data_IF_735108588185
#
_entry.id   IF_735108588185
#
_cell.length_a   1.000
_cell.length_b   1.000
_cell.length_c   1.000
_cell.angle_alpha   90.00
_cell.angle_beta   90.00
_cell.angle_gamma   90.00
#
_symmetry.space_group_name_H-M   'P 1'
#
loop_
_entity.id
_entity.type
_entity.pdbx_description
1 polymer ?
#
# COMPACT_ATOMS: atom_id res chain seq x y z
N UNK A 1 -14.68 2.19 15.21
CA UNK A 1 -13.71 2.47 14.80
C UNK A 1 -12.79 2.65 13.68
N UNK A 2 -11.70 3.76 13.14
CA UNK A 2 -11.06 3.07 11.91
C UNK A 2 -9.30 2.98 12.59
N UNK A 3 -9.06 2.17 11.97
CA UNK A 3 -7.59 1.68 12.39
C UNK A 3 -6.66 2.05 10.94
N UNK A 4 -5.31 2.48 11.06
CA UNK A 4 -3.87 3.11 9.90
C UNK A 4 -2.99 1.92 10.72
N UNK A 5 -2.63 1.35 9.80
CA UNK A 5 -1.19 0.72 9.84
C UNK A 5 -0.36 0.68 8.52
N UNK A 6 0.87 1.00 8.52
CA UNK A 6 1.96 1.31 7.42
C UNK A 6 1.86 -0.21 7.09
N UNK A 7 2.39 0.19 5.76
CA UNK A 7 2.80 -1.02 5.11
C UNK A 7 4.39 -1.38 5.25
N UNK A 8 4.27 -2.93 4.32
CA UNK A 8 5.27 -3.56 5.03
C UNK A 8 6.67 -3.08 3.58
N UNK A 9 7.96 -3.00 3.89
CA UNK A 9 8.92 -3.12 2.47
C UNK A 9 9.01 -4.38 1.88
N UNK A 10 9.09 -5.24 2.97
CA UNK A 10 9.31 -7.05 2.46
C UNK A 10 7.79 -7.05 2.15
N UNK A 11 7.27 -7.98 0.92
CA UNK A 11 6.32 -8.62 1.09
C UNK A 11 6.29 -9.86 0.10
N UNK A 12 5.22 -10.85 0.56
CA UNK A 12 5.13 -12.09 -0.06
C UNK A 12 4.69 -12.29 -1.09
N UNK A 13 5.54 -13.23 -2.40
CA UNK A 13 5.08 -13.52 -3.45
C UNK A 13 3.76 -14.11 -3.79
N UNK A 14 3.11 -15.14 -2.96
CA UNK A 14 2.18 -15.64 -3.09
C UNK A 14 1.44 -15.95 -1.93
N UNK A 15 -0.08 -16.34 -1.57
CA UNK A 15 -0.91 -16.36 -0.54
C UNK A 15 -1.71 -17.95 -0.82
N UNK A 16 -1.80 -19.17 -0.03
CA UNK A 16 -2.38 -19.94 -0.11
C UNK A 16 -3.96 -19.93 0.86
N UNK A 17 -4.14 -18.61 1.53
CA UNK A 17 -5.34 -18.47 2.56
C UNK A 17 -6.26 -17.64 1.60
N UNK A 18 -7.69 -18.72 1.73
CA UNK A 18 -8.77 -18.30 1.24
C UNK A 18 -9.03 -17.01 2.18
N UNK A 19 -9.72 -15.98 0.80
CA UNK A 19 -10.37 -14.75 1.74
C UNK A 19 -11.79 -14.78 1.51
N UNK A 20 -12.83 -14.07 2.67
CA UNK A 20 -14.47 -14.37 2.23
C UNK A 20 -14.44 -13.11 0.91
N UNK A 21 -14.09 -12.24 0.46
CA UNK A 21 -14.02 -11.46 -1.18
C UNK A 21 -12.64 -10.77 -0.65
N UNK A 22 -12.58 -10.32 -2.53
CA UNK A 22 -11.77 -9.23 -2.63
C UNK A 22 -12.32 -8.03 -3.00
N UNK A 23 -11.44 -6.82 -3.20
CA UNK A 23 -12.02 -5.64 -3.21
C UNK A 23 -10.39 -4.88 -4.00
N UNK A 24 -11.05 -3.65 -4.35
CA UNK A 24 -10.37 -2.90 -5.59
C UNK A 24 -9.30 -2.05 -4.71
N UNK A 25 -7.97 -1.70 -4.86
CA UNK A 25 -7.75 -0.38 -4.45
C UNK A 25 -8.95 1.12 -4.85
N UNK A 26 -9.02 2.01 -3.75
CA UNK A 26 -9.82 2.91 -3.89
C UNK A 26 -9.04 4.01 -5.00
N UNK A 27 -7.74 4.22 -5.36
CA UNK A 27 -6.79 4.87 -6.13
C UNK A 27 -6.03 4.40 -7.53
N UNK A 28 -6.51 3.22 -7.84
CA UNK A 28 -6.38 1.88 -8.98
C UNK A 28 -5.53 3.21 -9.85
N UNK A 29 -6.30 4.09 -10.42
CA UNK A 29 -5.74 4.55 -11.63
C UNK A 29 -4.86 5.71 -11.34
N UNK A 30 -4.10 5.83 -10.40
CA UNK A 30 -2.93 7.19 -10.01
C UNK A 30 -2.29 5.69 -9.91
N UNK A 31 -2.53 4.84 -9.49
CA UNK A 31 -1.01 3.61 -9.03
C UNK A 31 -0.77 3.03 -10.43
N UNK A 32 -1.94 2.87 -11.57
CA UNK A 32 -1.15 2.30 -12.71
C UNK A 32 -0.41 3.31 -13.70
N UNK A 33 -0.29 4.55 -13.65
CA UNK A 33 -0.08 5.93 -13.90
C UNK A 33 1.77 5.71 -13.47
N UNK A 34 1.82 5.71 -11.99
CA UNK A 34 2.83 5.57 -11.34
C UNK A 34 3.96 4.08 -11.84
N UNK A 35 2.96 3.03 -11.53
CA UNK A 35 3.71 1.67 -12.29
C UNK A 35 4.20 2.01 -13.53
N UNK A 36 3.17 2.84 -14.48
CA UNK A 36 3.59 2.41 -15.95
C UNK A 36 5.06 3.36 -15.99
N UNK A 37 5.19 4.65 -15.28
CA UNK A 37 6.34 5.57 -14.95
C UNK A 37 7.85 4.44 -14.56
N UNK A 38 7.19 3.73 -13.38
CA UNK A 38 8.47 3.12 -12.64
C UNK A 38 8.81 1.91 -14.05
N UNK A 39 8.23 1.32 -14.17
CA UNK A 39 8.40 -0.10 -15.14
C UNK A 39 8.99 1.16 -16.61
N UNK A 40 9.06 1.92 -16.85
CA UNK A 40 9.87 2.70 -17.93
C UNK A 40 11.48 3.11 -17.44
N UNK A 41 11.58 3.25 -16.08
CA UNK A 41 12.95 3.59 -15.47
C UNK A 41 14.05 2.06 -15.70
N UNK A 42 15.43 2.84 -15.95
CA UNK A 42 16.62 2.12 -15.58
C UNK A 42 16.61 1.03 -14.72
N UNK A 43 18.02 0.23 -14.26
CA UNK A 43 17.89 -0.12 -13.08
C UNK A 43 18.48 0.79 -12.06
N UNK A 44 19.33 1.65 -12.45
CA UNK A 44 20.67 2.77 -11.89
C UNK A 44 19.84 3.41 -11.51
N UNK A 45 18.44 4.01 -11.92
CA UNK A 45 17.66 5.28 -11.10
C UNK A 45 16.87 3.89 -10.51
N UNK A 46 16.03 3.24 -10.48
CA UNK A 46 15.58 2.41 -9.37
C UNK A 46 16.41 2.26 -8.14
N UNK A 47 17.37 1.97 -8.52
CA UNK A 47 18.41 1.60 -6.94
C UNK A 47 18.49 3.12 -6.14
N UNK A 48 18.92 3.76 -7.04
CA UNK A 48 19.15 5.79 -6.50
C UNK A 48 17.70 5.99 -5.72
N UNK A 49 16.53 6.10 -6.98
CA UNK A 49 15.21 6.29 -6.07
C UNK A 49 14.44 5.62 -5.31
N UNK A 50 14.95 4.69 -5.26
CA UNK A 50 14.28 3.40 -4.06
C UNK A 50 14.85 3.44 -2.51
N UNK A 51 16.64 3.64 -3.57
CA UNK A 51 17.42 4.14 -2.02
C UNK A 51 18.32 2.33 -1.57
N UNK A 52 17.59 1.32 -2.78
CA UNK A 52 17.50 -0.24 -2.28
C UNK A 52 18.97 -0.72 -3.14
N UNK A 53 19.44 -1.84 -2.91
CA UNK A 53 20.40 -2.77 -3.38
C UNK A 53 20.13 -3.00 -5.23
N UNK A 54 20.70 -3.32 -5.84
CA UNK A 54 20.94 -3.82 -7.24
C UNK A 54 19.84 -5.05 -7.27
N UNK A 55 19.93 -5.97 -6.77
CA UNK A 55 19.00 -7.29 -6.67
C UNK A 55 17.50 -6.80 -6.49
N UNK A 56 17.51 -5.77 -5.46
CA UNK A 56 16.01 -5.34 -4.99
C UNK A 56 15.35 -4.37 -5.94
N UNK A 57 16.58 -3.81 -6.64
CA UNK A 57 15.85 -2.93 -7.94
C UNK A 57 15.53 -4.01 -9.14
N UNK A 58 16.18 -4.95 -9.66
CA UNK A 58 15.94 -5.90 -10.15
C UNK A 58 14.54 -6.90 -10.29
N UNK A 59 14.34 -6.71 -9.19
CA UNK A 59 13.18 -7.49 -8.40
C UNK A 59 11.90 -6.78 -8.90
N UNK A 60 12.40 -5.17 -8.72
CA UNK A 60 10.98 -4.33 -8.72
C UNK A 60 11.04 -3.69 -10.03
N UNK A 61 11.92 -3.89 -10.66
CA UNK A 61 11.38 -3.46 -12.18
C UNK A 61 10.59 -4.86 -12.92
N UNK A 62 10.36 -5.70 -12.70
CA UNK A 62 10.09 -7.40 -13.15
C UNK A 62 8.77 -7.04 -12.42
N UNK A 63 8.49 -6.49 -11.05
CA UNK A 63 7.07 -6.82 -10.48
C UNK A 63 6.39 -5.17 -11.00
N UNK A 64 7.18 -4.15 -11.70
CA UNK A 64 6.43 -2.73 -12.46
C UNK A 64 5.87 -3.27 -13.66
N UNK A 65 6.78 -4.44 -14.53
CA UNK A 65 6.82 -4.84 -15.92
C UNK A 65 5.29 -5.97 -15.66
N UNK A 66 5.11 -6.66 -15.02
CA UNK A 66 4.26 -7.10 -14.94
C UNK A 66 3.26 -6.97 -13.86
N UNK A 67 3.12 -5.86 -13.37
CA UNK A 67 1.97 -5.41 -12.74
C UNK A 67 0.35 -5.59 -13.38
N UNK A 68 0.12 -5.98 -14.78
CA UNK A 68 -1.06 -6.24 -15.21
C UNK A 68 -1.62 -7.77 -14.63
N UNK A 69 -0.46 -8.32 -14.86
CA UNK A 69 -0.63 -9.78 -14.27
C UNK A 69 -1.58 -9.91 -13.45
N UNK A 70 -3.18 -10.36 -13.39
CA UNK A 70 -4.18 -10.72 -12.51
C UNK A 70 -3.57 -12.04 -11.49
N UNK A 71 -3.26 -13.19 -11.85
CA UNK A 71 -2.11 -13.94 -10.71
C UNK A 71 -1.25 -13.88 -10.01
N UNK A 72 -0.43 -12.66 -10.15
CA UNK A 72 0.47 -12.01 -9.14
C UNK A 72 -0.48 -11.33 -7.97
N UNK A 73 -1.94 -11.06 -8.19
CA UNK A 73 -2.30 -10.08 -6.70
C UNK A 73 -2.82 -11.10 -5.60
N UNK A 74 -2.50 -9.69 -4.31
CA UNK A 74 -2.58 -11.03 -3.50
C UNK A 74 -3.62 -9.52 -2.55
N UNK A 75 -4.11 -10.20 -1.58
CA UNK A 75 -4.82 -9.45 -0.76
C UNK A 75 -3.55 -8.73 0.09
N UNK A 76 -4.37 -6.99 0.34
CA UNK A 76 -3.18 -6.09 0.97
C UNK A 76 -2.57 -6.34 2.04
N UNK A 77 -3.19 -7.25 3.03
CA UNK A 77 -3.22 -7.75 4.75
C UNK A 77 -1.91 -9.11 4.43
N UNK A 78 -2.37 -9.88 3.37
CA UNK A 78 -1.51 -11.34 3.34
C UNK A 78 -0.52 -10.53 2.64
N UNK A 79 -0.06 -9.46 1.83
CA UNK A 79 0.95 -9.64 0.94
C UNK A 79 2.01 -8.94 1.51
N UNK A 80 1.91 -7.82 2.46
CA UNK A 80 3.16 -7.34 3.41
C UNK A 80 3.12 -8.02 4.39
N UNK A 81 4.91 -7.93 4.46
CA UNK A 81 5.40 -9.14 5.64
C UNK A 81 6.55 -8.06 6.26
N UNK A 82 6.10 -7.56 7.45
CA UNK A 82 7.31 -6.95 8.10
C UNK A 82 6.79 -7.24 10.07
N UNK A 83 7.21 -6.96 11.06
CA UNK A 83 7.13 -6.89 12.36
C UNK A 83 5.64 -6.97 12.63
N UNK A 84 4.78 -5.37 12.52
CA UNK A 84 3.48 -5.58 12.66
C UNK A 84 2.75 -6.92 12.00
N UNK A 85 2.72 -6.76 10.75
CA UNK A 85 2.08 -8.17 10.00
C UNK A 85 2.49 -9.63 10.82
N UNK A 86 3.93 -9.35 11.50
CA UNK A 86 4.04 -10.74 11.92
C UNK A 86 3.49 -11.06 13.33
N UNK A 87 2.95 -10.05 14.01
CA UNK A 87 2.13 -9.96 15.10
C UNK A 87 0.42 -9.95 14.57
N UNK A 88 0.22 -9.62 13.58
CA UNK A 88 -1.07 -9.68 13.31
C UNK A 88 -1.44 -10.82 13.03
N UNK A 89 -0.75 -11.59 12.05
CA UNK A 89 -0.79 -13.40 11.66
C UNK A 89 -2.40 -13.11 11.11
N UNK A 90 -2.45 -12.40 9.78
CA UNK A 90 -3.64 -12.10 8.78
C UNK A 90 -3.64 -13.67 8.63
N UNK A 91 -2.78 -14.86 8.16
CA UNK A 91 -3.23 -15.88 7.98
C UNK A 91 -3.69 -16.88 8.69
N UNK A 92 -3.94 -16.38 10.01
CA UNK A 92 -4.83 -17.08 11.26
C UNK A 92 -6.14 -16.71 11.09
N UNK A 93 -6.87 -15.91 10.21
CA UNK A 93 -7.98 -14.71 11.05
C UNK A 93 -8.94 -15.93 10.44
N UNK A 94 -9.99 -15.64 11.04
CA UNK A 94 -11.57 -15.97 10.47
C UNK A 94 -11.92 -15.44 9.33
N UNK A 95 -13.04 -15.43 8.72
CA UNK A 95 -14.04 -14.95 7.75
C UNK A 95 -14.58 -13.84 8.37
N UNK A 96 -14.80 -14.03 9.59
CA UNK A 96 -15.31 -12.76 10.21
C UNK A 96 -13.94 -11.73 11.03
N UNK A 97 -13.20 -11.99 10.75
CA UNK A 97 -12.02 -11.08 11.54
C UNK A 97 -11.56 -10.58 10.31
N UNK A 98 -11.79 -11.59 8.93
CA UNK A 98 -11.11 -10.48 7.70
C UNK A 98 -12.26 -9.72 7.36
N UNK A 99 -13.76 -9.60 7.57
CA UNK A 99 -14.76 -9.04 7.42
C UNK A 99 -14.86 -7.00 8.57
N UNK A 100 -14.22 -7.71 9.56
CA UNK A 100 -14.01 -6.61 10.50
C UNK A 100 -12.86 -5.61 10.12
N UNK A 101 -11.62 -6.50 9.79
CA UNK A 101 -10.56 -5.80 9.36
C UNK A 101 -10.87 -4.65 8.12
N UNK A 102 -11.67 -5.76 7.29
CA UNK A 102 -12.12 -4.68 5.82
C UNK A 102 -12.68 -3.10 6.01
N UNK A 103 -13.62 -3.88 6.70
CA UNK A 103 -14.17 -2.36 7.70
C UNK A 103 -13.58 -1.60 8.13
N UNK A 104 -12.69 -1.80 9.15
CA UNK A 104 -11.98 -1.12 10.50
C UNK A 104 -10.81 -0.96 10.05
N UNK A 105 -9.84 -1.39 9.30
CA UNK A 105 -8.31 -2.04 9.49
C UNK A 105 -8.11 -0.41 7.53
N UNK A 106 -7.33 0.43 7.60
CA UNK A 106 -6.61 0.83 6.70
C UNK A 106 -5.25 0.44 6.71
N UNK A 107 -4.62 0.46 5.47
CA UNK A 107 -2.99 -0.05 5.47
C UNK A 107 -2.50 1.07 4.38
N UNK A 108 -1.71 1.89 4.70
CA UNK A 108 -1.02 3.17 4.10
C UNK A 108 0.26 2.83 3.30
N UNK A 109 -0.27 3.06 2.15
CA UNK A 109 1.26 2.63 0.82
C UNK A 109 1.07 4.12 0.29
N UNK A 110 2.85 3.90 0.25
CA UNK A 110 3.30 5.13 -0.60
C UNK A 110 2.56 4.82 -2.32
N UNK A 111 2.46 3.21 -3.00
CA UNK A 111 2.31 3.14 -3.95
C UNK A 111 0.72 3.02 -4.46
N UNK A 112 -0.17 2.69 -3.27
CA UNK A 112 -1.31 2.50 -3.77
C UNK A 112 -2.49 3.62 -2.99
N UNK A 113 -1.42 4.70 -2.27
CA UNK A 113 -2.43 5.61 -1.20
C UNK A 113 -2.55 4.39 0.23
N UNK A 114 -4.37 4.81 0.01
CA UNK A 114 -4.77 3.83 1.04
C UNK A 114 -5.53 2.74 0.74
N UNK A 115 -5.35 1.85 1.59
CA UNK A 115 -6.09 0.15 1.13
C UNK A 115 -6.59 -0.28 2.04
N UNK A 116 -8.02 -1.06 1.79
CA UNK A 116 -8.46 -1.77 2.87
C UNK A 116 -7.84 -3.39 2.16
N UNK A 117 -7.82 -4.15 3.50
CA UNK A 117 -7.24 -5.43 3.53
C UNK A 117 -7.54 -6.35 2.53
N UNK A 118 -8.61 -6.25 2.10
CA UNK A 118 -8.74 -7.36 0.88
C UNK A 118 -8.91 -6.78 -0.37
N UNK A 119 -8.09 -5.14 -0.17
CA UNK A 119 -7.76 -4.86 -1.53
C UNK A 119 -6.87 -5.47 -2.21
N UNK A 120 -7.48 -6.14 -3.85
CA UNK A 120 -5.64 -7.02 -4.60
C UNK A 120 -4.79 -6.01 -5.03
N UNK A 121 -3.58 -6.51 -4.53
CA UNK A 121 -2.20 -5.61 -4.71
C UNK A 121 -1.64 -6.30 -5.39
N UNK A 122 -0.37 -5.67 -6.41
CA UNK A 122 0.94 -6.51 -6.72
C UNK A 122 1.92 -6.23 -5.91
N UNK A 123 2.78 -6.89 -5.22
CA UNK A 123 3.92 -6.46 -4.85
C UNK A 123 5.01 -5.81 -5.26
N UNK A 124 5.56 -4.60 -4.66
CA UNK A 124 6.08 -3.67 -5.20
C UNK A 124 6.84 -3.49 -4.09
N UNK A 125 7.84 -1.52 -4.33
CA UNK A 125 8.72 -1.24 -3.51
C UNK A 125 8.79 0.27 -3.77
N UNK A 126 8.53 1.01 -2.56
CA UNK A 126 8.33 2.23 -3.10
C UNK A 126 8.81 2.94 -1.85
N UNK A 127 8.94 4.24 -1.71
CA UNK A 127 9.80 4.91 -0.55
C UNK A 127 9.25 6.39 -0.90
N UNK A 128 8.26 7.00 0.19
CA UNK A 128 7.50 8.40 0.12
C UNK A 128 8.02 9.12 -0.53
N UNK A 129 9.57 9.62 -0.16
CA UNK A 129 10.76 10.83 -1.10
C UNK A 129 10.54 10.42 -2.71
N UNK A 130 9.91 9.41 -3.21
CA UNK A 130 10.38 9.15 -4.36
C UNK A 130 9.65 10.21 -5.38
N UNK A 131 9.74 10.93 -6.68
CA UNK A 131 8.96 12.12 -7.48
C UNK A 131 8.75 11.18 -8.94
N UNK A 132 7.56 11.23 -9.25
CA UNK A 132 6.97 11.04 -10.65
C UNK A 132 5.92 12.37 -11.27
N UNK A 133 6.64 12.20 -12.47
CA UNK A 133 6.36 12.95 -13.43
C UNK A 133 4.76 12.89 -13.38
N UNK A 134 4.20 11.60 -13.12
CA UNK A 134 2.54 11.06 -13.17
C UNK A 134 2.06 11.91 -11.63
N UNK A 135 2.55 12.01 -10.88
CA UNK A 135 2.53 12.59 -9.63
C UNK A 135 3.04 14.21 -9.53
N UNK A 136 3.28 14.51 -10.68
CA UNK A 136 3.29 16.43 -11.29
C UNK A 136 4.27 16.76 -10.37
N UNK A 137 5.55 16.10 -10.23
CA UNK A 137 6.81 16.30 -9.97
C UNK A 137 6.59 15.49 -8.76
N UNK A 138 5.57 16.11 -7.50
CA UNK A 138 5.70 15.76 -6.17
C UNK A 138 6.20 14.69 -5.63
N UNK A 139 6.81 14.85 -4.48
CA UNK A 139 6.97 13.63 -3.58
C UNK A 139 5.50 12.71 -3.12
N UNK A 140 5.89 11.31 -3.30
CA UNK A 140 4.40 11.11 -2.92
C UNK A 140 3.56 11.09 -1.36
N UNK A 141 4.51 11.71 -0.22
CA UNK A 141 3.78 12.42 0.83
C UNK A 141 3.35 13.68 -0.07
N UNK A 142 3.63 14.67 -0.54
CA UNK A 142 2.99 15.90 -1.30
C UNK A 142 1.95 15.61 -2.35
N UNK A 143 1.58 14.67 -2.60
CA UNK A 143 1.04 13.86 -3.71
C UNK A 143 0.02 13.78 -3.00
N UNK A 144 0.00 12.47 -2.08
CA UNK A 144 -0.99 11.38 -1.14
C UNK A 144 -2.05 12.59 -0.11
N UNK A 145 -1.00 13.55 0.06
CA UNK A 145 -1.63 14.19 1.37
C UNK A 145 -2.84 15.05 1.14
N UNK A 146 -3.17 15.34 -0.42
CA UNK A 146 -4.36 16.36 -1.01
C UNK A 146 -5.40 14.76 -1.50
N UNK A 147 -5.36 13.77 -1.12
CA UNK A 147 -5.90 12.59 -1.67
C UNK A 147 -6.66 12.00 -0.16
N UNK A 148 -5.85 11.65 0.82
CA UNK A 148 -6.12 10.89 1.60
C UNK A 148 -6.75 11.16 2.33
N UNK A 149 -6.65 12.48 2.72
CA UNK A 149 -7.04 13.17 4.17
C UNK A 149 -8.25 13.08 4.40
N UNK A 150 -9.07 13.14 3.93
CA UNK A 150 -10.48 13.59 3.59
C UNK A 150 -11.23 12.27 3.64
N UNK A 151 -10.41 11.30 2.60
CA UNK A 151 -11.04 10.01 3.16
C UNK A 151 -10.70 9.06 4.19
N UNK A 152 -9.20 9.58 5.05
CA UNK A 152 -9.98 9.07 6.29
C UNK A 152 -10.21 9.91 7.61
N UNK A 153 -10.44 11.28 7.31
CA UNK A 153 -12.05 11.95 8.30
C UNK A 153 -13.40 11.12 7.99
N UNK A 154 -13.60 11.11 6.60
CA UNK A 154 -15.14 10.54 6.57
C UNK A 154 -15.20 9.09 6.65
N UNK A 155 -14.09 8.10 6.49
CA UNK A 155 -14.12 7.16 6.96
C UNK A 155 -13.98 6.67 8.67
N UNK A 156 -13.29 7.59 9.37
CA UNK A 156 -13.65 7.21 10.82
C UNK A 156 -14.76 8.48 10.97
N UNK A 157 -15.58 8.93 10.67
CA UNK A 157 -16.66 10.23 10.71
C UNK A 157 -17.66 9.14 11.01
N UNK A 158 -17.93 8.40 9.92
CA UNK A 158 -18.79 7.43 9.27
C UNK A 158 -18.70 6.28 10.25
N UNK A 159 -17.93 6.41 11.07
CA UNK A 159 -17.94 5.14 12.18
C UNK A 159 -18.19 5.54 13.56
N UNK A 160 -17.48 5.06 14.45
CA UNK A 160 -17.59 5.74 15.76
C UNK A 160 -17.03 7.25 16.29
N UNK A 161 -15.70 7.95 15.10
CA UNK A 161 -15.40 9.16 15.45
C UNK A 161 -13.91 8.48 16.17
N UNK A 162 -13.36 7.49 16.28
CA UNK A 162 -12.09 7.09 17.02
C UNK A 162 -11.19 6.14 15.88
N UNK A 163 -10.24 6.98 16.18
CA UNK A 163 -8.70 6.27 14.83
C UNK A 163 -7.76 6.37 15.84
N UNK A 164 -7.31 4.96 15.72
CA UNK A 164 -5.88 4.45 16.27
C UNK A 164 -4.92 4.39 15.20
N UNK A 165 -3.78 5.08 15.44
CA UNK A 165 -3.29 5.27 14.95
C UNK A 165 -1.99 4.45 14.94
N UNK A 166 -1.78 3.39 14.11
CA UNK A 166 -0.60 1.95 14.74
C UNK A 166 0.83 2.04 13.13
N UNK A 167 0.88 3.50 12.85
CA UNK A 167 2.30 3.35 11.76
C UNK A 167 2.92 4.34 12.32
N UNK A 168 4.27 4.20 11.42
CA UNK A 168 5.36 5.27 12.16
C UNK A 168 5.29 6.72 11.81
N UNK A 169 5.93 7.79 12.30
CA UNK A 169 6.11 9.09 12.10
C UNK A 169 6.55 9.06 10.77
N UNK A 170 6.92 8.21 9.46
CA UNK A 170 7.13 8.40 8.24
C UNK A 170 5.66 8.29 7.44
N UNK A 171 4.96 7.68 7.79
CA UNK A 171 3.22 7.55 7.04
C UNK A 171 2.69 8.68 7.07
N UNK A 172 2.89 9.34 8.72
CA UNK A 172 2.06 11.00 8.99
C UNK A 172 2.49 11.75 7.95
N UNK A 173 3.40 11.61 7.45
CA UNK A 173 3.61 13.06 6.42
C UNK A 173 2.56 12.38 4.94
N UNK A 174 1.75 11.66 5.25
CA UNK A 174 0.63 11.10 3.92
C UNK A 174 -0.79 11.98 4.26
N UNK A 175 -1.25 12.86 5.64
CA UNK A 175 -1.80 13.58 6.20
C UNK A 175 -1.66 14.88 6.42
N UNK A 176 -2.89 15.56 6.20
CA UNK A 176 -2.88 16.78 7.55
C UNK A 176 -3.89 16.46 8.34
N UNK A 177 -2.87 16.95 9.55
CA UNK A 177 -3.69 16.50 10.75
C UNK A 177 -3.98 17.90 12.08
N UNK A 178 -4.23 18.73 10.71
CA UNK A 178 -4.34 20.19 11.44
C UNK A 178 -5.94 20.40 11.53
#
# INVERSE_FOLDING_TARGET
MQIVLASAKIMKASTSVDVPMNSEPKFKDKTERFVQELASWDKSRLMRELGCSQSIAIENKLRYQGFWNEEERLPAILAYFGQAYKYLKAETFSREDFRFAQEHLFIMSFLYGLLRPLDSIHPYRMEGKVKLQAAGGKSLFAFWKQYLTDVLIEAVKADDGILVHLATEEFEHLFDWK
#
